data_IF_395145392905
#
_entry.id   IF_395145392905
#
_cell.length_a   1.000
_cell.length_b   1.000
_cell.length_c   1.000
_cell.angle_alpha   90.00
_cell.angle_beta   90.00
_cell.angle_gamma   90.00
#
_symmetry.space_group_name_H-M   'P 1'
#
loop_
_entity.id
_entity.type
_entity.pdbx_description
1 polymer ?
#
# COMPACT_ATOMS: atom_id res chain seq x y z
N UNK A 1 57.63 0.83 3.74
CA UNK A 1 57.01 0.44 2.60
C UNK A 1 56.14 -0.63 2.43
N UNK A 2 54.97 -0.78 2.91
CA UNK A 2 54.05 -1.84 3.05
C UNK A 2 52.62 -1.38 2.30
N UNK A 3 52.50 -1.70 1.63
CA UNK A 3 50.99 -0.65 1.12
C UNK A 3 49.92 -2.49 1.54
N UNK A 4 49.18 -1.93 2.45
CA UNK A 4 47.98 -2.88 2.81
C UNK A 4 47.26 -2.99 1.32
N UNK A 5 46.98 -4.30 1.03
CA UNK A 5 45.44 -4.44 -0.06
C UNK A 5 44.44 -4.21 0.26
N UNK A 6 43.95 -3.01 -0.81
CA UNK A 6 42.68 -2.56 -0.58
C UNK A 6 41.84 -3.76 -0.38
N UNK A 7 40.34 -3.51 0.45
CA UNK A 7 39.80 -4.87 1.13
C UNK A 7 38.87 -5.04 -0.39
N UNK A 8 38.85 -5.98 -1.17
CA UNK A 8 38.61 -6.08 -1.84
C UNK A 8 36.82 -6.91 -1.93
N UNK A 9 36.21 -6.18 -2.78
CA UNK A 9 34.68 -6.21 -2.76
C UNK A 9 34.11 -8.01 -2.97
N UNK A 10 33.87 -8.46 -2.24
CA UNK A 10 33.48 -9.72 -2.31
C UNK A 10 32.76 -10.24 -3.61
N UNK A 11 33.05 -11.04 -4.74
CA UNK A 11 32.25 -11.36 -5.89
C UNK A 11 30.70 -11.00 -6.28
N UNK A 12 30.26 -11.70 -4.69
CA UNK A 12 28.39 -11.44 -5.02
C UNK A 12 27.74 -10.44 -3.90
N UNK A 13 28.59 -9.07 -3.90
CA UNK A 13 27.93 -7.71 -3.28
C UNK A 13 26.97 -7.14 -4.36
N UNK A 14 25.34 -7.44 -4.35
CA UNK A 14 24.78 -6.33 -5.39
C UNK A 14 25.62 -4.74 -4.82
N UNK A 15 25.79 -4.50 -6.27
CA UNK A 15 26.02 -3.05 -5.97
C UNK A 15 24.72 -2.18 -5.43
N UNK A 16 24.77 -1.35 -4.52
CA UNK A 16 23.98 -0.28 -4.23
C UNK A 16 22.97 0.14 -5.21
N UNK A 17 23.45 0.68 -6.23
CA UNK A 17 22.47 0.76 -7.49
C UNK A 17 21.05 -0.27 -7.60
N UNK A 18 22.05 -1.35 -7.91
CA UNK A 18 21.01 -2.48 -8.61
C UNK A 18 20.30 -2.25 -7.16
N UNK A 19 20.21 -2.22 -6.04
CA UNK A 19 19.72 -2.51 -4.71
C UNK A 19 18.69 -1.55 -4.71
N UNK A 20 18.94 -0.07 -4.91
CA UNK A 20 18.16 1.01 -5.08
C UNK A 20 16.99 0.57 -6.62
N UNK A 21 17.09 -0.18 -7.75
CA UNK A 21 16.18 -0.44 -8.45
C UNK A 21 15.19 -1.32 -8.00
N UNK A 22 16.17 -2.32 -7.33
CA UNK A 22 14.99 -3.78 -6.90
C UNK A 22 14.60 -3.02 -5.83
N UNK A 23 14.80 -2.31 -4.57
CA UNK A 23 13.92 -2.01 -3.57
C UNK A 23 12.47 -0.71 -4.10
N UNK A 24 12.74 -0.11 -4.98
CA UNK A 24 11.71 0.95 -5.62
C UNK A 24 11.23 -0.19 -6.48
N UNK A 25 11.28 -0.86 -7.44
CA UNK A 25 10.58 -1.25 -7.92
C UNK A 25 9.42 -2.52 -7.38
N UNK A 26 10.10 -2.94 -6.39
CA UNK A 26 9.01 -3.86 -5.16
C UNK A 26 8.06 -3.20 -4.38
N UNK A 27 8.60 -1.89 -4.06
CA UNK A 27 7.70 -0.85 -3.32
C UNK A 27 6.66 -0.42 -4.32
N UNK A 28 7.01 -0.60 -5.60
CA UNK A 28 5.74 0.18 -6.59
C UNK A 28 5.00 -0.93 -6.84
N UNK A 29 5.44 -2.64 -6.72
CA UNK A 29 4.92 -3.45 -6.78
C UNK A 29 3.74 -4.25 -5.94
N UNK A 30 4.47 -3.52 -4.30
CA UNK A 30 3.49 -3.85 -2.84
C UNK A 30 2.24 -2.43 -3.07
N UNK A 31 2.36 -1.18 -3.31
CA UNK A 31 1.86 -0.69 -3.64
C UNK A 31 0.37 -1.18 -5.12
N UNK A 32 0.73 -1.32 -6.09
CA UNK A 32 -0.24 -1.59 -6.58
C UNK A 32 -0.79 -3.09 -6.24
N UNK A 33 -0.19 -4.03 -5.90
CA UNK A 33 -0.78 -5.47 -5.19
C UNK A 33 -1.92 -4.51 -4.00
N UNK A 34 -1.14 -4.03 -2.76
CA UNK A 34 -2.22 -3.34 -1.74
C UNK A 34 -3.48 -2.70 -2.40
N UNK A 35 -3.54 -1.73 -3.74
CA UNK A 35 -4.29 -1.30 -4.35
C UNK A 35 -5.35 -2.20 -4.42
N UNK A 36 -5.17 -3.91 -5.08
CA UNK A 36 -6.02 -4.74 -5.73
C UNK A 36 -6.53 -5.16 -4.24
N UNK A 37 -5.91 -5.62 -3.04
CA UNK A 37 -6.58 -5.64 -1.70
C UNK A 37 -7.38 -4.60 -1.16
N UNK A 38 -7.15 -3.35 -1.42
CA UNK A 38 -7.75 -2.19 -1.18
C UNK A 38 -9.26 -3.05 -1.99
N UNK A 39 -9.34 -2.99 -2.94
CA UNK A 39 -10.69 -3.08 -3.78
C UNK A 39 -11.55 -3.76 -3.87
N UNK A 40 -11.08 -5.27 -3.05
CA UNK A 40 -11.50 -6.78 -2.72
C UNK A 40 -11.62 -5.95 -1.33
N UNK A 41 -11.82 -5.67 -0.36
CA UNK A 41 -12.26 -5.42 0.66
C UNK A 41 -13.21 -3.85 0.66
N UNK A 42 -13.05 -3.54 -0.10
CA UNK A 42 -14.26 -2.92 -0.51
C UNK A 42 -15.79 -3.57 -1.39
N UNK A 43 -15.35 -4.39 -2.20
CA UNK A 43 -16.46 -5.24 -2.92
C UNK A 43 -17.27 -6.43 -1.60
N UNK A 44 -16.35 -6.75 -0.86
CA UNK A 44 -16.01 -7.64 0.33
C UNK A 44 -17.34 -6.89 1.33
N UNK A 45 -16.99 -6.23 1.61
CA UNK A 45 -17.30 -4.86 2.70
C UNK A 45 -18.54 -4.53 1.94
N UNK A 46 -18.82 -3.67 1.28
CA UNK A 46 -19.89 -3.59 0.39
C UNK A 46 -21.48 -4.72 -0.18
N UNK A 47 -20.92 -5.99 -0.16
CA UNK A 47 -21.72 -6.87 -0.29
C UNK A 47 -21.92 -7.72 1.25
N UNK A 48 -21.68 -6.97 2.15
CA UNK A 48 -21.95 -7.97 3.98
C UNK A 48 -21.23 -9.28 3.79
N UNK A 49 -19.86 -9.20 3.45
CA UNK A 49 -19.37 -11.20 3.08
C UNK A 49 -18.64 -11.40 4.64
N UNK A 50 -18.33 -10.65 5.03
CA UNK A 50 -17.96 -10.24 6.69
C UNK A 50 -19.47 -10.78 8.25
N UNK A 51 -20.39 -10.44 7.64
CA UNK A 51 -21.06 -10.77 8.42
C UNK A 51 -21.51 -12.04 9.19
N UNK A 52 -20.75 -13.41 8.66
CA UNK A 52 -20.95 -14.31 9.02
C UNK A 52 -20.45 -14.62 10.90
N UNK A 53 -20.71 -15.88 11.57
CA UNK A 53 -19.55 -16.17 12.53
C UNK A 53 -19.69 -15.11 13.94
N UNK A 54 -21.08 -14.32 13.84
CA UNK A 54 -20.76 -13.41 15.15
C UNK A 54 -20.11 -11.77 14.72
N UNK A 55 -19.46 -11.69 13.67
CA UNK A 55 -18.46 -10.49 13.32
C UNK A 55 -18.98 -9.12 13.14
N UNK A 56 -18.30 -8.01 13.73
CA UNK A 56 -19.01 -6.84 14.28
C UNK A 56 -19.04 -6.06 12.79
N UNK A 57 -18.18 -6.17 11.75
CA UNK A 57 -17.44 -5.67 11.04
C UNK A 57 -16.29 -5.80 10.10
N UNK A 58 -16.21 -5.60 8.66
CA UNK A 58 -15.31 -6.10 8.24
C UNK A 58 -14.42 -5.45 8.58
N UNK A 59 -14.19 -4.70 9.41
CA UNK A 59 -12.58 -4.45 9.96
C UNK A 59 -12.12 -5.81 11.42
N UNK A 60 -13.16 -5.90 11.90
CA UNK A 60 -12.77 -7.39 12.58
C UNK A 60 -12.86 -8.41 11.86
N UNK A 61 -13.44 -8.71 10.61
CA UNK A 61 -12.90 -9.71 9.76
C UNK A 61 -11.47 -9.83 9.76
N UNK A 62 -11.38 -8.91 8.93
CA UNK A 62 -9.75 -8.44 8.63
C UNK A 62 -9.01 -8.67 10.01
N UNK A 63 -9.33 -8.04 10.93
CA UNK A 63 -8.23 -8.99 11.97
C UNK A 63 -8.15 -10.19 12.40
N UNK A 64 -9.53 -10.80 12.24
CA UNK A 64 -9.40 -12.25 12.88
C UNK A 64 -9.07 -12.91 11.53
N UNK A 65 -9.38 -13.09 10.52
CA UNK A 65 -8.96 -13.63 9.54
C UNK A 65 -7.34 -13.36 8.73
N UNK A 66 -7.34 -12.14 8.59
CA UNK A 66 -5.76 -11.30 7.82
C UNK A 66 -5.04 -11.22 8.87
N UNK A 67 -5.16 -11.58 10.40
CA UNK A 67 -4.15 -11.13 11.60
C UNK A 67 -3.47 -9.66 11.12
N UNK A 68 -4.73 -8.76 10.59
CA UNK A 68 -4.25 -7.37 10.53
C UNK A 68 -5.03 -6.59 11.98
N UNK A 69 -3.65 -5.58 12.52
CA UNK A 69 -4.78 -4.80 13.67
C UNK A 69 -5.37 -4.04 13.28
N UNK A 70 -6.81 -4.03 14.76
CA UNK A 70 -7.86 -3.44 14.14
C UNK A 70 -7.34 -2.18 13.97
N UNK A 71 -7.11 -1.22 14.22
CA UNK A 71 -6.28 0.38 14.03
C UNK A 71 -6.46 0.35 12.24
N UNK A 72 -5.08 -0.67 11.87
CA UNK A 72 -5.04 -0.72 10.52
C UNK A 72 -6.21 -1.53 9.46
N UNK A 73 -6.74 -2.48 10.14
CA UNK A 73 -7.83 -2.84 9.46
C UNK A 73 -9.09 -2.09 9.08
N UNK A 74 -9.24 -1.16 10.30
CA UNK A 74 -9.99 0.28 9.77
C UNK A 74 -9.55 1.40 8.83
N UNK A 75 -8.40 1.09 8.97
CA UNK A 75 -7.79 2.22 7.76
C UNK A 75 -8.08 1.57 6.57
N UNK A 76 -7.50 0.43 6.57
CA UNK A 76 -8.07 -0.43 4.83
C UNK A 76 -9.35 -0.31 4.96
N UNK A 77 -10.40 -0.44 5.42
CA UNK A 77 -11.88 -0.25 4.83
C UNK A 77 -12.17 1.42 4.46
N UNK A 78 -11.31 2.05 5.21
CA UNK A 78 -11.83 3.21 5.43
C UNK A 78 -11.29 3.94 3.70
N UNK A 79 -10.06 3.63 3.72
CA UNK A 79 -9.41 4.20 2.61
C UNK A 79 -9.54 3.38 0.67
N UNK A 80 -9.90 2.33 1.46
CA UNK A 80 -10.92 1.17 0.32
C UNK A 80 -11.94 1.92 -0.26
N UNK A 81 -12.99 2.18 0.58
CA UNK A 81 -14.31 3.01 0.50
C UNK A 81 -13.82 4.17 -0.21
N UNK A 82 -12.88 5.12 0.39
CA UNK A 82 -12.57 7.11 -0.29
C UNK A 82 -12.21 6.59 -1.37
N UNK A 83 -10.99 5.66 -1.96
CA UNK A 83 -10.75 5.54 -3.52
C UNK A 83 -11.68 5.30 -4.60
N UNK A 84 -12.77 4.94 -3.96
CA UNK A 84 -14.27 4.97 -5.27
C UNK A 84 -14.16 5.82 -6.17
N UNK A 85 -14.13 7.15 -5.25
CA UNK A 85 -14.07 8.68 -4.88
C UNK A 85 -13.41 9.46 -5.79
N UNK A 86 -11.98 9.02 -5.68
CA UNK A 86 -11.09 9.55 -6.18
C UNK A 86 -10.19 9.20 -7.21
N UNK A 87 -10.44 8.99 -8.58
CA UNK A 87 -10.36 8.63 -10.03
C UNK A 87 -8.97 8.60 -10.09
N UNK A 88 -8.23 9.53 -9.66
CA UNK A 88 -6.57 10.16 -10.12
C UNK A 88 -5.68 9.48 -8.97
N UNK A 89 -5.71 9.65 -8.13
CA UNK A 89 -5.32 9.16 -6.48
C UNK A 89 -5.34 7.15 -6.76
N UNK A 90 -6.89 6.73 -6.75
CA UNK A 90 -6.98 5.51 -7.18
C UNK A 90 -6.09 4.91 -8.52
N UNK A 91 -6.00 5.56 -9.82
CA UNK A 91 -4.81 5.43 -10.63
C UNK A 91 -3.77 4.98 -10.35
N UNK A 92 -3.22 5.90 -9.67
CA UNK A 92 -2.09 6.43 -9.15
C UNK A 92 -1.35 5.13 -8.34
N UNK A 93 -2.21 5.07 -6.74
CA UNK A 93 -1.77 4.09 -6.14
C UNK A 93 -1.86 2.24 -7.15
N UNK A 94 -2.91 2.18 -7.79
CA UNK A 94 -3.11 1.30 -8.67
C UNK A 94 -1.44 1.04 -10.12
N UNK A 95 -1.10 2.07 -10.20
CA UNK A 95 0.23 2.12 -11.04
C UNK A 95 1.35 2.46 -10.34
N UNK A 96 1.38 1.71 -8.55
CA UNK A 96 2.27 1.92 -8.32
C UNK A 96 3.01 3.25 -7.61
N UNK A 97 2.44 4.43 -8.29
CA UNK A 97 3.00 5.81 -8.38
C UNK A 97 2.93 6.38 -7.05
N UNK A 98 2.24 6.11 -5.94
CA UNK A 98 2.12 6.79 -5.33
C UNK A 98 1.79 5.33 -3.59
N UNK A 99 2.60 6.01 -3.00
CA UNK A 99 2.48 4.83 -1.84
C UNK A 99 1.41 4.47 -1.16
N UNK A 100 1.00 3.70 0.10
CA UNK A 100 -0.26 3.40 0.41
C UNK A 100 -0.22 4.44 1.81
N UNK A 101 1.00 4.52 2.48
CA UNK A 101 1.42 5.77 3.31
C UNK A 101 0.69 7.15 3.11
N UNK A 102 1.14 7.84 1.51
CA UNK A 102 0.87 9.18 1.34
C UNK A 102 -0.50 8.88 0.59
N UNK A 103 -1.13 8.03 0.40
CA UNK A 103 -2.83 7.76 0.03
C UNK A 103 -3.49 7.61 1.34
N UNK A 104 -3.41 7.10 2.62
CA UNK A 104 -3.71 6.83 3.49
C UNK A 104 -3.71 8.36 4.20
N UNK A 105 -2.89 9.42 4.07
CA UNK A 105 -2.81 10.25 3.75
C UNK A 105 -3.56 11.20 3.27
N UNK A 106 -3.78 11.32 2.24
CA UNK A 106 -4.26 12.13 0.93
C UNK A 106 -6.11 11.86 1.25
N UNK A 107 -6.46 10.79 1.69
CA UNK A 107 -8.01 10.40 1.47
C UNK A 107 -8.38 10.99 2.95
N UNK A 108 -7.87 11.60 3.75
CA UNK A 108 -8.55 11.92 4.40
C UNK A 108 -9.22 13.46 4.79
N UNK A 109 -8.57 13.83 3.37
CA UNK A 109 -8.54 15.86 2.93
C UNK A 109 -8.97 15.35 1.68
N UNK A 110 -8.71 14.57 0.68
CA UNK A 110 -8.92 14.61 -0.61
C UNK A 110 -10.83 14.45 -1.19
N UNK A 111 -10.97 14.73 -1.94
CA UNK A 111 -12.09 15.32 -2.82
C UNK A 111 -11.97 15.19 -4.32
N UNK A 112 -13.20 14.81 -5.21
CA UNK A 112 -12.55 15.02 -6.54
C UNK A 112 -12.14 16.04 -7.36
N UNK A 113 -12.37 17.50 -6.43
CA UNK A 113 -12.24 18.76 -6.99
C UNK A 113 -11.15 19.08 -6.71
N UNK A 114 -9.71 18.36 -5.54
CA UNK A 114 -8.77 18.51 -5.59
C UNK A 114 -7.52 17.49 -5.55
N UNK A 115 -8.15 16.48 -5.84
CA UNK A 115 -7.07 15.36 -5.53
C UNK A 115 -5.41 15.38 -6.61
N UNK A 116 -5.81 16.36 -7.88
CA UNK A 116 -4.83 16.46 -8.33
C UNK A 116 -3.99 17.42 -7.93
N UNK A 117 -4.40 18.25 -7.43
CA UNK A 117 -3.18 19.19 -6.55
C UNK A 117 -2.74 17.71 -5.27
N UNK A 118 -3.18 17.17 -4.83
CA UNK A 118 -2.07 16.70 -4.00
C UNK A 118 -1.60 15.48 -4.63
N UNK A 119 -1.53 14.96 -5.65
CA UNK A 119 -0.85 14.35 -6.27
C UNK A 119 0.59 14.84 -7.33
N UNK A 120 0.48 16.15 -7.02
CA UNK A 120 1.82 16.97 -7.72
C UNK A 120 2.93 17.04 -6.39
#
# INVERSE_FOLDING_TARGET
MDQLPAPSTPPNARNLATLEDEITELAAHLNAATYRLLTLIREFDERHGWSGAGMKSCAHWLNWKCGIAMGAAREKVRIAHALNDLPQISSALRGGKVSFSKVRAMTRVATPQNEDYLLM
#
